data_IF_044380961409
#
_entry.id   IF_044380961409
#
_cell.length_a   1.000
_cell.length_b   1.000
_cell.length_c   1.000
_cell.angle_alpha   90.00
_cell.angle_beta   90.00
_cell.angle_gamma   90.00
#
_symmetry.space_group_name_H-M   'P 1'
#
loop_
_entity.id
_entity.type
_entity.pdbx_description
1 polymer ?
#
# COMPACT_ATOMS: atom_id res chain seq x y z
N UNK A 1 14.90 -14.78 -13.05
CA UNK A 1 13.23 -15.62 -13.13
C UNK A 1 13.26 -16.29 -11.41
N UNK A 2 12.26 -15.96 -10.84
CA UNK A 2 12.17 -16.19 -9.44
C UNK A 2 11.93 -17.84 -9.65
N UNK A 3 11.75 -18.39 -10.37
CA UNK A 3 11.33 -19.90 -10.37
C UNK A 3 12.37 -20.65 -11.49
N UNK A 4 13.57 -19.91 -11.81
CA UNK A 4 15.51 -20.93 -12.14
C UNK A 4 15.79 -21.55 -11.30
N UNK A 5 16.69 -22.41 -11.57
CA UNK A 5 17.48 -23.47 -10.87
C UNK A 5 18.19 -22.51 -10.07
N UNK A 6 18.74 -21.22 -9.85
CA UNK A 6 19.67 -20.61 -9.27
C UNK A 6 18.17 -19.84 -7.72
N UNK A 7 17.04 -19.75 -7.87
CA UNK A 7 16.35 -19.34 -7.27
C UNK A 7 16.21 -19.90 -5.96
N UNK A 8 16.95 -21.02 -5.41
CA UNK A 8 16.84 -21.22 -3.84
C UNK A 8 18.60 -20.49 -3.15
N UNK A 9 19.29 -20.47 -3.92
CA UNK A 9 20.56 -19.61 -3.49
C UNK A 9 20.18 -18.48 -3.91
N UNK A 10 19.48 -17.75 -4.25
CA UNK A 10 19.04 -16.59 -4.46
C UNK A 10 18.24 -16.07 -3.45
N UNK A 11 17.23 -16.87 -2.63
CA UNK A 11 16.45 -16.97 -1.89
C UNK A 11 16.97 -16.99 -0.61
N UNK A 12 18.50 -17.48 -0.35
CA UNK A 12 19.34 -17.67 0.87
C UNK A 12 19.64 -16.16 0.79
N UNK A 13 20.60 -15.89 -0.22
CA UNK A 13 21.52 -14.88 -0.55
C UNK A 13 20.28 -13.40 0.23
N UNK A 14 19.28 -13.56 -0.36
CA UNK A 14 18.28 -12.56 -0.01
C UNK A 14 17.80 -12.31 1.34
N UNK A 15 17.66 -13.44 2.20
CA UNK A 15 17.30 -14.19 3.33
C UNK A 15 18.48 -13.18 3.90
N UNK A 16 20.00 -13.60 3.85
CA UNK A 16 20.80 -12.98 4.91
C UNK A 16 21.34 -11.12 4.75
N UNK A 17 20.68 -10.93 3.71
CA UNK A 17 20.77 -9.24 3.20
C UNK A 17 20.04 -8.77 3.59
N UNK A 18 18.79 -9.47 3.57
CA UNK A 18 17.49 -8.43 3.98
C UNK A 18 17.63 -8.48 5.44
N UNK A 19 18.33 -9.69 6.21
CA UNK A 19 18.16 -9.20 7.69
C UNK A 19 19.17 -8.60 8.18
N UNK A 20 20.04 -8.24 7.28
CA UNK A 20 21.04 -6.88 7.88
C UNK A 20 20.64 -5.61 7.63
N UNK A 21 19.19 -5.67 6.87
CA UNK A 21 18.09 -4.19 6.47
C UNK A 21 18.30 -3.72 5.11
N UNK A 22 19.03 -4.59 4.51
CA UNK A 22 19.31 -4.25 2.42
C UNK A 22 17.91 -3.95 1.91
N UNK A 23 17.81 -2.86 1.38
CA UNK A 23 16.53 -2.62 0.95
C UNK A 23 16.29 -3.61 -0.47
N UNK A 24 16.93 -3.67 -0.99
CA UNK A 24 16.92 -4.11 -2.70
C UNK A 24 16.83 -5.89 -1.93
N UNK A 25 17.11 -6.29 -0.95
CA UNK A 25 16.87 -7.93 -0.93
C UNK A 25 15.57 -8.23 -0.34
N UNK A 26 15.41 -7.04 0.75
CA UNK A 26 14.23 -6.78 0.95
C UNK A 26 12.85 -6.86 -0.05
N UNK A 27 13.24 -5.88 -0.92
CA UNK A 27 12.26 -5.94 -2.07
C UNK A 27 12.31 -7.47 -2.61
N UNK A 28 13.27 -7.91 -2.88
CA UNK A 28 13.35 -9.04 -3.73
C UNK A 28 12.94 -10.39 -3.30
N UNK A 29 12.94 -10.27 -1.65
CA UNK A 29 12.22 -11.23 -0.76
C UNK A 29 10.55 -10.41 -0.82
N UNK A 30 10.12 -9.73 -1.12
CA UNK A 30 8.51 -9.50 -1.41
C UNK A 30 8.31 -9.99 -2.86
N UNK A 31 9.27 -10.06 -3.83
CA UNK A 31 8.75 -10.36 -4.98
C UNK A 31 8.60 -12.28 -4.40
N UNK A 32 9.34 -12.78 -4.60
CA UNK A 32 9.72 -14.35 -3.85
C UNK A 32 8.47 -14.55 -3.21
N UNK A 33 8.02 -13.74 -2.51
CA UNK A 33 6.71 -14.39 -1.63
C UNK A 33 5.20 -13.72 -2.51
N UNK A 34 5.34 -12.87 -3.65
CA UNK A 34 4.54 -12.61 -4.25
C UNK A 34 3.79 -13.41 -5.12
N UNK A 35 4.87 -13.88 -6.19
CA UNK A 35 5.48 -14.71 -6.89
C UNK A 35 5.44 -16.16 -6.57
N UNK A 36 5.36 -16.47 -5.76
CA UNK A 36 5.97 -17.94 -5.70
C UNK A 36 7.51 -18.09 -6.13
N UNK A 37 8.40 -18.75 -5.52
CA UNK A 37 9.68 -19.28 -5.93
C UNK A 37 10.97 -19.78 -4.94
N UNK A 38 11.63 -20.16 -5.50
CA UNK A 38 12.76 -20.64 -4.24
C UNK A 38 12.24 -21.82 -3.42
N UNK A 39 11.28 -22.42 -4.03
CA UNK A 39 10.56 -23.44 -2.83
C UNK A 39 9.32 -22.33 -2.02
N UNK A 40 9.31 -21.14 -1.72
CA UNK A 40 8.43 -20.50 -1.04
C UNK A 40 6.91 -20.43 -2.08
N UNK A 41 5.80 -20.85 -1.15
CA UNK A 41 4.28 -20.60 -1.57
C UNK A 41 4.23 -18.73 -2.18
N UNK A 42 3.54 -18.73 -2.39
CA UNK A 42 2.81 -17.11 -2.54
C UNK A 42 2.04 -17.28 -1.47
N UNK A 43 2.31 -15.77 -0.82
CA UNK A 43 2.06 -15.18 0.45
C UNK A 43 1.70 -13.63 0.14
N UNK A 44 0.24 -13.33 -0.57
CA UNK A 44 0.61 -11.62 -0.22
C UNK A 44 0.46 -10.95 1.07
N UNK A 45 0.17 -11.20 2.27
CA UNK A 45 0.66 -11.08 3.45
C UNK A 45 1.92 -10.71 3.56
N UNK A 46 2.67 -12.05 3.43
CA UNK A 46 4.58 -11.94 3.54
C UNK A 46 4.95 -11.24 2.93
N UNK A 47 4.33 -10.71 1.29
CA UNK A 47 4.92 -9.69 0.72
C UNK A 47 4.89 -8.32 1.02
N UNK A 48 3.82 -8.11 1.13
CA UNK A 48 3.47 -6.41 1.71
C UNK A 48 4.44 -6.49 2.64
N UNK A 49 4.60 -7.00 3.86
CA UNK A 49 5.75 -7.09 4.96
C UNK A 49 6.86 -6.56 4.46
N UNK A 50 7.88 -7.51 3.62
CA UNK A 50 8.67 -7.08 2.70
C UNK A 50 8.87 -6.05 2.04
N UNK A 51 7.64 -5.94 1.36
CA UNK A 51 7.32 -4.46 0.32
C UNK A 51 7.52 -3.29 1.45
N UNK A 52 6.68 -3.28 2.19
CA UNK A 52 7.09 -2.51 3.49
C UNK A 52 8.12 -2.39 4.26
N UNK A 53 8.98 -3.06 4.76
CA UNK A 53 9.97 -3.22 4.91
C UNK A 53 11.44 -1.97 4.13
N UNK A 54 11.22 -2.23 3.22
CA UNK A 54 12.32 -2.00 1.81
C UNK A 54 11.93 -0.56 1.76
N UNK A 55 10.24 -0.31 1.62
CA UNK A 55 9.88 1.15 1.68
C UNK A 55 9.65 2.10 2.20
N UNK A 56 10.25 1.29 3.40
CA UNK A 56 10.44 2.32 4.77
C UNK A 56 11.91 2.64 4.43
N UNK A 57 12.81 1.94 4.07
CA UNK A 57 14.32 2.45 3.76
C UNK A 57 14.18 3.08 2.84
N UNK A 58 13.10 3.81 2.32
CA UNK A 58 12.90 4.89 0.61
C UNK A 58 13.13 4.23 -0.55
N UNK A 59 13.56 2.72 -0.44
CA UNK A 59 13.38 2.27 -1.77
C UNK A 59 12.21 2.59 -2.58
N UNK A 60 12.37 3.18 -3.68
CA UNK A 60 11.35 3.66 -4.63
C UNK A 60 10.35 2.21 -5.50
N UNK A 61 11.49 0.92 -5.77
CA UNK A 61 10.65 -0.08 -5.56
C UNK A 61 9.81 -0.50 -4.88
N UNK A 62 10.27 -1.17 -3.99
CA UNK A 62 9.85 -1.17 -2.52
C UNK A 62 8.36 -0.26 -2.49
N UNK A 63 8.40 0.98 -2.49
CA UNK A 63 7.41 1.41 -2.64
C UNK A 63 6.16 1.74 -3.13
N UNK A 64 6.73 1.44 -4.62
CA UNK A 64 5.91 1.25 -6.00
C UNK A 64 4.93 -0.33 -5.34
N UNK A 65 6.14 -1.36 -5.25
CA UNK A 65 5.07 -3.04 -5.24
C UNK A 65 4.46 -2.77 -4.22
N UNK A 66 4.42 -2.04 -3.20
CA UNK A 66 3.87 -1.98 -1.70
C UNK A 66 2.19 -1.76 -2.51
N UNK A 67 2.45 -0.36 -3.31
CA UNK A 67 1.48 0.21 -3.49
C UNK A 67 0.57 -0.40 -4.33
N UNK A 68 0.91 -1.37 -5.36
CA UNK A 68 0.60 -2.13 -6.26
C UNK A 68 -0.12 -3.38 -5.89
N UNK A 69 0.75 -4.32 -4.98
CA UNK A 69 0.04 -5.26 -3.94
C UNK A 69 -1.38 -5.25 -3.33
N UNK A 70 -0.83 -3.94 -2.77
CA UNK A 70 -2.09 -3.28 -2.04
C UNK A 70 -3.29 -2.79 -2.94
N UNK A 71 -3.06 -2.62 -3.86
CA UNK A 71 -4.60 -2.78 -5.31
C UNK A 71 -5.16 -4.19 -5.39
N UNK A 72 -3.79 -4.75 -5.89
CA UNK A 72 -4.51 -6.30 -6.19
C UNK A 72 -5.01 -6.65 -5.76
N UNK A 73 -4.64 -7.57 -4.15
CA UNK A 73 -4.98 -7.85 -3.24
C UNK A 73 -6.14 -6.88 -2.31
N UNK A 74 -6.53 -5.48 -2.97
CA UNK A 74 -7.75 -5.37 -1.61
C UNK A 74 -8.63 -6.17 -1.46
N UNK A 75 -9.14 -7.36 -2.18
CA UNK A 75 -10.37 -8.28 -1.81
C UNK A 75 -9.66 -9.22 -1.10
N UNK A 76 -8.54 -9.52 -1.04
CA UNK A 76 -7.35 -11.00 -0.44
C UNK A 76 -7.04 -10.65 0.47
N UNK A 77 -6.76 -9.87 1.12
CA UNK A 77 -5.51 -9.42 1.83
C UNK A 77 -6.17 -10.24 3.47
N UNK A 78 -7.47 -9.93 3.55
CA UNK A 78 -8.27 -10.79 4.49
C UNK A 78 -9.12 -11.70 4.75
N UNK A 79 -8.87 -12.97 4.36
CA UNK A 79 -8.98 -14.46 4.38
C UNK A 79 -10.53 -14.32 3.43
N UNK A 80 -10.21 -13.56 2.14
CA UNK A 80 -11.83 -13.62 1.42
C UNK A 80 -12.85 -12.88 1.70
N UNK A 81 -12.68 -12.60 2.87
CA UNK A 81 -13.90 -11.45 3.96
C UNK A 81 -13.78 -10.10 3.08
N UNK A 82 -14.42 -10.22 2.04
CA UNK A 82 -14.86 -8.02 1.81
C UNK A 82 -15.29 -7.45 3.09
N UNK A 83 -15.53 -7.76 4.12
CA UNK A 83 -15.59 -7.68 5.06
C UNK A 83 -15.11 -6.98 6.55
N UNK A 84 -14.04 -6.94 6.61
CA UNK A 84 -13.69 -5.69 7.35
C UNK A 84 -14.73 -4.01 7.41
N UNK A 85 -15.66 -4.05 7.49
CA UNK A 85 -16.30 -3.09 7.74
C UNK A 85 -15.56 -2.01 7.51
N UNK A 86 -14.93 -0.96 6.84
CA UNK A 86 -14.77 0.55 6.91
C UNK A 86 -12.98 -0.22 6.98
N UNK A 87 -12.13 -0.99 6.76
CA UNK A 87 -10.79 -0.68 6.10
C UNK A 87 -11.30 -0.75 4.47
N UNK A 88 -9.29 -0.03 4.74
CA UNK A 88 -9.30 0.29 2.81
C UNK A 88 -8.23 0.33 2.42
N UNK A 89 -7.41 -0.25 2.04
CA UNK A 89 -6.13 -0.09 1.09
C UNK A 89 -5.44 1.04 0.58
N UNK A 90 -6.63 1.85 0.05
CA UNK A 90 -6.87 2.96 -0.45
C UNK A 90 -5.87 4.23 -0.10
N UNK A 91 -5.88 4.13 1.06
CA UNK A 91 -5.12 5.29 1.73
C UNK A 91 -3.80 5.17 1.64
N UNK A 92 -3.08 3.68 1.94
CA UNK A 92 -1.82 3.42 2.14
C UNK A 92 -1.31 3.40 0.92
N UNK A 93 -2.01 2.87 -0.71
CA UNK A 93 -1.72 2.64 -1.70
C UNK A 93 -1.36 4.36 -2.34
N UNK A 94 -2.39 5.03 -1.85
CA UNK A 94 -2.52 6.36 -2.25
C UNK A 94 -0.78 6.88 -2.33
N UNK A 95 -0.75 7.17 -0.65
CA UNK A 95 0.57 7.56 -0.41
C UNK A 95 1.93 6.66 -0.57
N UNK A 96 2.37 5.72 -0.60
CA UNK A 96 3.48 5.21 -1.18
C UNK A 96 3.65 5.04 -2.58
N UNK A 97 2.34 5.21 -3.31
CA UNK A 97 2.66 5.93 -4.83
C UNK A 97 3.08 7.09 -4.88
N UNK A 98 2.43 7.72 -4.14
CA UNK A 98 3.02 9.72 -4.45
C UNK A 98 4.28 9.66 -3.87
N UNK A 99 4.37 9.12 -2.81
CA UNK A 99 6.35 8.82 -2.21
C UNK A 99 6.99 7.86 -3.16
N UNK A 100 6.66 7.12 -3.95
CA UNK A 100 7.63 6.75 -4.91
C UNK A 100 7.95 7.67 -6.12
N UNK A 101 7.06 8.54 -6.63
CA UNK A 101 6.43 9.26 -7.52
C UNK A 101 7.25 10.97 -7.36
N UNK A 102 7.69 11.11 -5.93
CA UNK A 102 8.29 12.15 -5.72
C UNK A 102 9.73 12.16 -5.63
N UNK A 103 10.29 10.44 -5.48
CA UNK A 103 11.26 10.03 -5.58
C UNK A 103 12.29 10.72 -7.09
N UNK A 104 13.24 11.46 -6.98
CA UNK A 104 14.33 11.65 -8.15
C UNK A 104 15.41 10.44 -8.74
N UNK A 105 15.18 9.68 -7.82
CA UNK A 105 15.84 7.91 -7.84
C UNK A 105 14.87 7.26 -8.63
N UNK A 106 14.38 6.89 -10.28
CA UNK A 106 13.73 6.24 -10.76
C UNK A 106 14.78 5.27 -11.65
N UNK A 107 15.43 4.60 -10.92
CA UNK A 107 16.05 3.04 -11.07
C UNK A 107 15.53 2.28 -11.67
N UNK A 108 15.33 1.77 -13.10
CA UNK A 108 15.06 0.91 -13.34
C UNK A 108 13.94 0.08 -14.10
N UNK A 109 13.03 1.51 -14.78
CA UNK A 109 11.39 0.51 -15.52
C UNK A 109 10.42 1.12 -14.10
N UNK A 110 10.62 1.15 -13.16
CA UNK A 110 9.40 1.53 -12.13
C UNK A 110 8.92 3.22 -12.49
N UNK A 111 9.10 3.78 -12.86
CA UNK A 111 8.24 4.86 -13.54
C UNK A 111 7.12 4.65 -14.41
N UNK A 112 7.48 3.94 -15.33
CA UNK A 112 6.09 3.92 -15.84
C UNK A 112 4.74 2.76 -14.99
N UNK A 113 5.44 1.83 -14.58
CA UNK A 113 4.03 1.21 -12.99
C UNK A 113 3.54 2.77 -11.78
N UNK A 114 4.90 3.11 -11.80
CA UNK A 114 4.45 4.38 -10.57
C UNK A 114 3.18 5.39 -11.84
N UNK A 115 3.79 5.55 -13.08
CA UNK A 115 2.47 6.26 -13.80
C UNK A 115 1.58 5.66 -13.87
N UNK A 116 1.63 4.51 -14.13
CA UNK A 116 -0.10 3.61 -13.88
C UNK A 116 -1.09 3.05 -12.89
N UNK A 117 -0.02 3.00 -12.09
CA UNK A 117 -0.57 3.39 -10.81
C UNK A 117 -1.53 4.53 -10.36
N UNK A 118 -1.00 5.55 -10.54
CA UNK A 118 -0.88 7.19 -10.16
C UNK A 118 -2.14 7.27 -10.95
N UNK A 119 -2.39 6.98 -12.01
CA UNK A 119 -3.38 7.27 -13.21
C UNK A 119 -4.29 5.93 -12.78
N UNK A 120 -4.57 4.62 -12.19
CA UNK A 120 -5.48 4.01 -11.48
C UNK A 120 -6.15 4.84 -10.32
N UNK A 121 -5.41 5.09 -9.67
CA UNK A 121 -5.47 5.74 -8.24
C UNK A 121 -6.28 6.84 -8.43
N UNK A 122 -6.27 7.98 -9.44
CA UNK A 122 -7.12 8.96 -9.90
C UNK A 122 -8.22 9.11 -10.08
N UNK A 123 -8.44 8.03 -10.54
CA UNK A 123 -9.78 7.59 -10.91
C UNK A 123 -10.71 7.66 -9.76
N UNK A 124 -9.99 6.20 -8.61
CA UNK A 124 -10.83 6.41 -7.68
C UNK A 124 -10.76 7.35 -6.58
N UNK A 125 -10.32 7.91 -6.87
CA UNK A 125 -9.62 9.57 -5.92
C UNK A 125 -10.92 10.32 -6.17
N UNK A 126 -11.16 10.84 -7.56
CA UNK A 126 -12.45 11.03 -8.13
C UNK A 126 -13.65 10.84 -7.80
N UNK A 127 -13.73 9.73 -7.42
CA UNK A 127 -15.16 8.98 -6.80
C UNK A 127 -15.34 9.08 -5.24
N UNK A 128 -14.21 9.49 -4.69
CA UNK A 128 -14.64 9.64 -3.12
C UNK A 128 -15.68 9.89 -2.50
N UNK A 129 -15.66 11.12 -3.22
CA UNK A 129 -16.75 11.61 -2.61
C UNK A 129 -18.79 11.62 -3.36
N UNK A 130 -18.71 10.76 -4.32
CA UNK A 130 -19.89 10.33 -4.29
C UNK A 130 -20.79 9.45 -3.67
N UNK A 131 -20.23 8.79 -2.61
CA UNK A 131 -20.92 8.00 -1.57
C UNK A 131 -20.52 8.19 0.42
N UNK A 132 -21.12 7.90 0.53
CA UNK A 132 -20.25 8.32 2.10
C UNK A 132 -19.37 6.98 2.07
N UNK A 133 -18.34 7.09 3.00
CA UNK A 133 -18.05 5.28 3.37
C UNK A 133 -18.52 4.76 4.35
N UNK A 134 -18.94 5.49 5.18
CA UNK A 134 -19.80 4.31 6.18
C UNK A 134 -21.19 3.96 5.52
N UNK A 135 -22.09 5.01 5.25
CA UNK A 135 -23.88 4.42 5.09
C UNK A 135 -23.50 4.43 3.48
N UNK A 136 -22.92 4.27 2.69
CA UNK A 136 -22.86 4.49 1.32
C UNK A 136 -23.81 5.41 0.50
N UNK A 137 -24.75 6.27 1.43
CA UNK A 137 -25.25 7.25 0.27
C UNK A 137 -24.86 7.84 0.11
N UNK A 138 -25.42 9.05 -1.75
CA UNK A 138 -24.86 9.84 -2.31
C UNK A 138 -25.15 11.16 -1.10
N UNK A 139 -24.45 12.01 -1.19
CA UNK A 139 -24.77 13.68 -0.83
C UNK A 139 -26.07 13.76 -0.95
N UNK A 140 -26.96 14.38 -0.73
CA UNK A 140 -28.31 15.26 -0.04
C UNK A 140 -28.35 16.44 -0.97
N UNK A 141 -29.06 16.89 -1.69
CA UNK A 141 -29.25 17.77 -2.46
C UNK A 141 -28.08 18.73 -2.68
N UNK A 142 -27.55 19.72 -2.21
CA UNK A 142 -26.17 20.46 -2.54
C UNK A 142 -25.03 20.25 -1.63
N UNK A 143 -25.52 19.64 -0.81
CA UNK A 143 -24.07 18.77 0.34
C UNK A 143 -23.32 18.34 0.37
N UNK A 144 -22.09 18.33 -0.16
CA UNK A 144 -20.73 18.09 -0.07
C UNK A 144 -20.40 16.75 0.52
N UNK A 145 -19.76 16.03 0.37
CA UNK A 145 -19.51 14.73 1.61
C UNK A 145 -17.69 15.57 1.95
N UNK A 146 -17.75 15.08 3.48
CA UNK A 146 -16.70 15.68 3.71
C UNK A 146 -15.49 14.74 3.67
N UNK A 147 -14.18 14.80 3.41
CA UNK A 147 -13.49 14.10 2.89
C UNK A 147 -12.44 13.67 4.48
N UNK A 148 -11.63 12.55 4.70
CA UNK A 148 -11.49 12.50 5.66
C UNK A 148 -9.91 13.05 6.05
N UNK A 149 -9.77 14.06 7.22
CA UNK A 149 -8.74 15.26 7.28
C UNK A 149 -7.51 15.11 7.12
N UNK A 150 -7.46 13.49 7.27
CA UNK A 150 -5.54 13.23 7.41
C UNK A 150 -5.64 12.46 6.05
N UNK A 151 -6.05 11.35 5.55
CA UNK A 151 -5.80 10.48 4.18
C UNK A 151 -6.70 11.21 2.99
N UNK A 152 -7.58 11.76 3.04
CA UNK A 152 -8.10 12.33 2.41
C UNK A 152 -8.74 11.23 1.27
N UNK A 153 -8.57 10.08 1.89
CA UNK A 153 -8.94 8.69 0.47
C UNK A 153 -10.25 8.24 1.03
N UNK A 154 -11.43 9.33 1.54
CA UNK A 154 -12.59 8.37 1.83
C UNK A 154 -13.55 9.93 2.75
N UNK A 155 -14.88 9.88 2.24
CA UNK A 155 -15.89 10.50 2.55
C UNK A 155 -17.02 10.68 3.17
N UNK A 156 -17.62 11.14 4.01
CA UNK A 156 -18.34 10.88 4.64
C UNK A 156 -19.52 11.83 5.01
N UNK A 157 -20.81 11.70 4.87
CA UNK A 157 -21.57 12.88 4.92
C UNK A 157 -22.18 13.47 6.08
N UNK A 158 -21.63 13.05 7.15
CA UNK A 158 -21.35 14.17 8.33
C UNK A 158 -20.41 13.20 9.74
N UNK A 159 -19.97 14.13 11.12
CA UNK A 159 -19.26 13.19 11.65
C UNK A 159 -19.78 11.94 12.73
N UNK A 160 -20.87 11.39 12.65
CA UNK A 160 -20.99 10.46 13.24
C UNK A 160 -20.84 9.44 11.95
N UNK A 161 -20.92 8.89 10.48
CA UNK A 161 -20.25 8.33 9.86
C UNK A 161 -19.03 7.90 9.86
N UNK A 162 -18.31 9.93 10.12
CA UNK A 162 -17.34 9.55 10.61
C UNK A 162 -16.49 8.44 11.48
N UNK A 163 -17.39 8.65 12.75
CA UNK A 163 -17.08 8.48 14.13
C UNK A 163 -17.12 6.94 13.76
N UNK A 164 -17.96 6.20 13.28
CA UNK A 164 -18.48 4.45 13.18
C UNK A 164 -17.11 4.31 12.25
N UNK A 165 -16.72 4.82 10.84
CA UNK A 165 -15.82 3.72 10.20
C UNK A 165 -14.79 3.85 10.30
N UNK A 166 -14.33 5.33 11.43
CA UNK A 166 -12.88 5.01 12.76
C UNK A 166 -13.07 4.08 13.29
N UNK A 167 -14.02 3.96 14.33
CA UNK A 167 -14.22 2.40 14.77
C UNK A 167 -13.95 0.70 14.45
N UNK A 168 -14.72 1.01 13.23
CA UNK A 168 -14.95 -0.77 12.37
C UNK A 168 -13.31 -0.29 11.57
N UNK A 169 -12.62 0.23 11.05
CA UNK A 169 -11.76 -0.38 10.74
C UNK A 169 -10.50 1.10 10.29
N UNK A 170 -11.22 1.55 10.31
CA UNK A 170 -10.33 3.23 9.36
C UNK A 170 -9.11 3.46 9.77
N UNK A 171 -8.92 3.35 11.76
CA UNK A 171 -8.45 3.90 12.11
C UNK A 171 -6.81 3.05 12.13
N UNK A 172 -7.05 1.39 10.92
CA UNK A 172 -5.80 1.19 11.14
C UNK A 172 -5.54 1.10 9.87
N UNK A 173 -6.33 1.75 8.68
CA UNK A 173 -5.97 1.86 7.51
C UNK A 173 -5.48 3.47 6.89
N UNK A 174 -6.37 4.56 7.87
CA UNK A 174 -5.82 5.56 7.43
C UNK A 174 -4.25 6.08 7.93
N UNK A 175 -3.40 5.90 7.04
CA UNK A 175 -2.55 6.21 7.59
C UNK A 175 -1.65 7.77 7.78
N UNK A 176 -1.22 7.81 8.34
CA UNK A 176 -0.64 8.77 9.40
C UNK A 176 0.45 8.95 8.33
N UNK A 177 0.77 9.87 7.76
CA UNK A 177 1.64 10.34 6.81
C UNK A 177 2.74 10.70 7.42
N UNK A 178 2.12 11.92 8.21
CA UNK A 178 3.24 12.05 9.45
C UNK A 178 4.48 11.29 9.95
N UNK A 179 3.27 10.33 10.56
CA UNK A 179 4.30 9.32 11.50
C UNK A 179 5.31 8.24 11.12
N UNK A 180 4.55 8.18 9.21
CA UNK A 180 5.69 7.42 8.20
C UNK A 180 6.52 7.83 8.34
N UNK A 181 6.64 9.83 7.99
CA UNK A 181 7.21 10.24 7.18
C UNK A 181 8.38 10.40 8.24
N UNK A 182 8.25 10.75 9.70
CA UNK A 182 8.97 10.69 10.66
C UNK A 182 9.82 9.34 11.25
N UNK A 183 9.19 8.18 10.98
CA UNK A 183 9.52 7.04 10.80
C UNK A 183 11.22 6.34 9.63
N UNK A 184 10.83 7.22 8.85
CA UNK A 184 11.37 6.97 7.17
C UNK A 184 12.65 8.16 7.69
N UNK A 185 12.29 9.13 8.18
CA UNK A 185 13.06 9.80 8.58
C UNK A 185 14.52 9.67 9.22
N UNK A 186 14.11 8.72 10.87
CA UNK A 186 14.24 7.91 11.44
C UNK A 186 15.32 6.96 11.10
N UNK A 187 15.09 5.83 10.26
CA UNK A 187 15.38 5.19 9.98
C UNK A 187 16.50 5.61 8.53
N UNK A 188 16.77 6.85 7.63
CA UNK A 188 17.66 7.46 6.96
C UNK A 188 18.37 8.56 7.59
N UNK A 189 18.63 8.59 9.06
CA UNK A 189 19.88 9.31 10.19
C UNK A 189 20.60 8.16 11.10
#
# INVERSE_FOLDING_TARGET
DCKGPGAKEALHWFTLAASQGDPQAQFNLGIFHWRGGGELNQSPITSLSYFEKAALSGCVRGQTMLARVLIETRSEVFDGRFDILGYSALPRAIYWTRKAAQSNNTEDGSAVDIRNITNELKAFEKGIDRQCAMCRMPPKGDMSLRKCVRCKTVAYCGRDCQTKHWRMGHKRDCLDCKKVDEEIARKSA
#
